data_IF_536675090719
#
_entry.id   IF_536675090719
#
_cell.length_a   1.000
_cell.length_b   1.000
_cell.length_c   1.000
_cell.angle_alpha   90.00
_cell.angle_beta   90.00
_cell.angle_gamma   90.00
#
_symmetry.space_group_name_H-M   'P 1'
#
loop_
_entity.id
_entity.type
_entity.pdbx_description
1 polymer ?
#
# COMPACT_ATOMS: atom_id res chain seq x y z
N UNK A 1 -10.09 -14.27 15.38
CA UNK A 1 -9.41 -13.64 16.70
C UNK A 1 -10.53 -13.89 17.73
N UNK A 2 -9.85 -14.24 18.92
CA UNK A 2 -9.91 -13.56 20.33
C UNK A 2 -9.33 -12.33 20.71
N UNK A 3 -10.22 -11.68 21.27
CA UNK A 3 -9.32 -10.27 21.85
C UNK A 3 -9.34 -10.22 23.57
N UNK A 4 -8.39 -10.11 24.36
CA UNK A 4 -8.47 -9.88 25.67
C UNK A 4 -7.74 -8.56 25.84
N UNK A 5 -8.27 -7.52 27.07
CA UNK A 5 -7.55 -6.49 27.97
C UNK A 5 -7.20 -7.26 29.06
N UNK A 6 -5.42 -7.18 29.04
CA UNK A 6 -4.79 -7.57 30.26
C UNK A 6 -4.18 -6.60 30.62
N UNK A 7 -4.29 -6.13 31.87
CA UNK A 7 -2.78 -4.63 32.39
C UNK A 7 -2.88 -3.68 31.47
N UNK A 8 -3.89 -3.04 30.84
CA UNK A 8 -3.82 -1.99 29.81
C UNK A 8 -3.72 -2.36 28.56
N UNK A 9 -2.86 -3.84 28.40
CA UNK A 9 -2.56 -4.55 27.00
C UNK A 9 -3.77 -5.08 26.17
N UNK A 10 -3.85 -4.52 24.50
CA UNK A 10 -4.73 -5.27 24.01
C UNK A 10 -4.12 -6.77 23.54
N UNK A 11 -4.50 -7.36 23.68
CA UNK A 11 -3.87 -8.93 23.51
C UNK A 11 -5.12 -9.54 22.49
N UNK A 12 -4.69 -10.07 20.81
CA UNK A 12 -5.61 -10.39 20.19
C UNK A 12 -5.20 -11.80 19.39
N UNK A 13 -5.19 -12.99 19.59
CA UNK A 13 -5.48 -14.34 20.18
C UNK A 13 -5.86 -15.22 18.72
N UNK A 14 -5.52 -15.37 17.89
CA UNK A 14 -5.76 -16.19 16.59
C UNK A 14 -5.81 -17.50 16.21
N UNK A 15 -6.19 -18.34 16.26
CA UNK A 15 -6.75 -19.63 16.01
C UNK A 15 -6.88 -20.12 14.54
N UNK A 16 -6.15 -20.12 13.36
CA UNK A 16 -6.13 -20.54 12.11
C UNK A 16 -5.52 -22.30 11.77
N UNK A 17 -6.26 -22.21 10.78
CA UNK A 17 -6.00 -24.05 10.38
C UNK A 17 -4.59 -23.78 9.18
N UNK A 18 -3.61 -24.25 9.75
CA UNK A 18 -2.34 -24.41 8.56
C UNK A 18 -2.68 -24.12 7.08
N UNK A 19 -3.41 -25.00 6.76
CA UNK A 19 -3.66 -24.87 5.61
C UNK A 19 -4.36 -23.10 5.17
N UNK A 20 -5.21 -22.97 5.84
CA UNK A 20 -5.73 -21.36 5.49
C UNK A 20 -4.47 -20.09 5.71
N UNK A 21 -3.54 -20.26 6.54
CA UNK A 21 -2.52 -19.53 7.05
C UNK A 21 -1.62 -19.54 6.26
N UNK A 22 -1.07 -20.49 6.01
CA UNK A 22 -0.29 -20.70 4.94
C UNK A 22 -0.75 -20.25 3.46
N UNK A 23 -2.52 -20.50 2.92
CA UNK A 23 -2.53 -19.42 2.16
C UNK A 23 -2.66 -18.32 1.70
N UNK A 24 -3.00 -17.98 3.01
CA UNK A 24 -2.50 -15.99 3.26
C UNK A 24 -1.25 -15.68 2.80
N UNK A 25 -0.12 -16.28 3.71
CA UNK A 25 0.86 -16.01 3.23
C UNK A 25 1.25 -16.18 2.15
N UNK A 26 0.94 -17.27 0.94
CA UNK A 26 1.63 -17.28 -0.14
C UNK A 26 0.79 -16.23 -0.72
N UNK A 27 -0.57 -15.37 -0.51
CA UNK A 27 -1.20 -14.84 -1.33
C UNK A 27 -0.48 -13.18 -2.13
N UNK A 28 -0.62 -12.94 -2.93
CA UNK A 28 -0.21 -11.78 -3.63
C UNK A 28 -1.44 -11.03 -3.01
N UNK A 29 -1.92 -9.79 -2.91
CA UNK A 29 -2.70 -9.29 -2.52
C UNK A 29 -2.67 -7.64 -2.64
N UNK A 30 -3.73 -6.56 -3.25
CA UNK A 30 -4.05 -5.30 -2.95
C UNK A 30 -2.76 -4.99 -1.74
N UNK A 31 -3.32 -5.37 -0.55
CA UNK A 31 -2.34 -4.60 0.63
C UNK A 31 -1.47 -5.84 0.95
N UNK A 32 -1.00 -6.55 0.23
CA UNK A 32 0.46 -7.60 0.85
C UNK A 32 1.93 -6.25 1.44
N UNK A 33 1.79 -5.18 1.30
CA UNK A 33 2.86 -4.12 1.71
C UNK A 33 2.18 -3.90 2.89
N UNK A 34 1.17 -4.28 3.26
CA UNK A 34 0.80 -3.92 5.00
C UNK A 34 0.54 -5.15 5.42
N UNK A 35 0.45 -6.42 4.90
CA UNK A 35 0.26 -7.70 6.01
C UNK A 35 1.11 -8.62 5.38
N UNK A 36 2.38 -8.69 4.62
CA UNK A 36 3.16 -9.08 4.61
C UNK A 36 4.11 -9.22 5.98
N UNK A 37 4.50 -8.34 7.05
CA UNK A 37 5.05 -8.92 7.81
C UNK A 37 4.61 -9.85 9.33
N UNK A 38 3.22 -9.99 9.14
CA UNK A 38 3.01 -10.54 10.27
C UNK A 38 3.24 -12.29 9.67
N UNK A 39 3.37 -12.66 8.45
CA UNK A 39 4.20 -14.04 8.05
C UNK A 39 6.01 -14.34 8.32
N UNK A 40 6.04 -13.00 8.43
CA UNK A 40 8.10 -13.34 8.79
C UNK A 40 8.05 -12.76 9.99
N UNK A 41 7.95 -11.62 10.71
CA UNK A 41 8.15 -11.19 11.80
C UNK A 41 7.85 -11.98 13.55
N UNK A 42 8.35 -12.78 14.37
CA UNK A 42 7.71 -13.35 15.09
C UNK A 42 8.26 -13.68 16.04
N UNK A 43 7.98 -13.75 17.42
CA UNK A 43 8.71 -14.48 18.49
C UNK A 43 8.00 -15.76 18.81
N UNK A 44 9.17 -16.67 18.69
CA UNK A 44 8.22 -18.04 18.52
C UNK A 44 8.30 -18.67 20.47
N UNK A 45 7.06 -18.69 20.93
CA UNK A 45 7.00 -19.60 21.86
C UNK A 45 6.77 -20.85 21.98
N UNK A 46 6.33 -21.83 20.62
CA UNK A 46 5.87 -23.21 20.67
C UNK A 46 5.67 -23.37 19.15
N UNK A 47 6.64 -24.63 19.08
CA UNK A 47 6.22 -25.03 17.41
C UNK A 47 6.07 -26.19 17.73
N UNK A 48 5.45 -27.49 16.67
CA UNK A 48 5.89 -28.54 16.61
C UNK A 48 5.49 -29.26 15.16
N UNK A 49 5.79 -30.34 14.47
CA UNK A 49 5.97 -30.22 13.24
C UNK A 49 6.36 -29.87 12.30
N UNK A 50 7.42 -29.13 12.35
CA UNK A 50 8.23 -28.40 11.80
C UNK A 50 7.33 -26.81 11.19
N UNK A 51 6.42 -26.54 11.48
CA UNK A 51 5.52 -25.74 11.44
C UNK A 51 5.98 -24.35 10.37
N UNK A 52 7.23 -23.84 11.43
CA UNK A 52 7.80 -22.65 11.07
C UNK A 52 8.55 -22.83 9.74
N UNK A 53 9.24 -23.88 9.51
CA UNK A 53 9.71 -24.02 8.38
C UNK A 53 8.74 -24.37 7.22
N UNK A 54 7.83 -24.71 7.15
CA UNK A 54 6.81 -24.76 6.04
C UNK A 54 6.30 -23.64 5.72
N UNK A 55 5.97 -22.12 6.75
CA UNK A 55 6.00 -20.97 6.41
C UNK A 55 6.28 -20.73 5.81
N UNK A 56 8.19 -20.66 6.86
CA UNK A 56 9.32 -20.03 5.87
C UNK A 56 9.48 -19.92 4.55
N UNK A 57 9.50 -21.26 4.17
CA UNK A 57 9.15 -22.00 2.53
C UNK A 57 8.20 -21.08 1.37
N UNK A 58 7.07 -21.08 2.09
CA UNK A 58 6.11 -20.42 1.53
C UNK A 58 6.16 -19.13 1.33
N UNK A 59 6.95 -18.00 2.35
CA UNK A 59 6.77 -16.52 2.59
C UNK A 59 8.55 -15.80 1.55
N UNK A 60 9.35 -17.25 1.46
CA UNK A 60 10.70 -17.12 1.03
C UNK A 60 10.31 -17.44 -0.26
N UNK A 61 9.40 -17.84 -0.75
CA UNK A 61 8.61 -17.95 -2.38
C UNK A 61 8.32 -16.16 -3.10
N UNK A 62 7.95 -16.06 -2.35
CA UNK A 62 7.83 -14.89 -2.32
C UNK A 62 8.63 -13.11 -3.08
N UNK A 63 9.36 -13.38 -2.18
CA UNK A 63 10.59 -12.53 -2.44
C UNK A 63 11.22 -12.47 -3.81
N UNK A 64 10.79 -13.70 -4.19
CA UNK A 64 11.07 -14.23 -6.25
C UNK A 64 9.75 -13.31 -6.93
N UNK A 65 9.03 -13.09 -6.68
CA UNK A 65 7.59 -12.71 -7.03
C UNK A 65 7.72 -11.64 -8.02
N UNK A 66 6.89 -11.59 -8.98
CA UNK A 66 6.24 -10.79 -10.07
C UNK A 66 4.97 -9.77 -9.35
N UNK A 67 5.27 -8.69 -9.05
CA UNK A 67 3.94 -7.75 -8.77
C UNK A 67 3.54 -6.88 -9.79
N UNK A 68 4.06 -7.52 -10.90
CA UNK A 68 3.06 -6.17 -12.20
C UNK A 68 1.84 -6.27 -12.20
N UNK A 69 1.09 -6.99 -12.08
CA UNK A 69 -0.55 -6.88 -12.16
C UNK A 69 -1.05 -6.47 -10.95
N UNK A 70 -0.49 -6.22 -9.89
CA UNK A 70 -0.52 -6.08 -8.45
C UNK A 70 -0.54 -4.39 -8.62
N UNK A 71 0.76 -4.04 -8.73
CA UNK A 71 1.09 -2.81 -9.80
C UNK A 71 0.16 -2.27 -10.30
N UNK A 72 -0.41 -2.70 -11.21
CA UNK A 72 -1.01 -2.44 -12.16
C UNK A 72 -2.66 -2.40 -11.47
N UNK A 73 -3.17 -2.84 -11.47
CA UNK A 73 -4.48 -2.75 -10.05
C UNK A 73 -4.36 -1.65 -9.41
N UNK A 74 -3.18 -1.23 -8.90
CA UNK A 74 -2.69 0.09 -7.93
C UNK A 74 -2.93 1.42 -8.32
N UNK A 75 -2.00 1.34 -9.54
CA UNK A 75 -1.91 1.75 -10.28
C UNK A 75 -3.27 2.92 -10.77
N UNK A 76 -4.06 1.69 -11.14
CA UNK A 76 -5.43 1.93 -11.51
C UNK A 76 -6.27 2.63 -10.45
N UNK A 77 -6.32 1.53 -9.11
CA UNK A 77 -6.84 2.39 -8.14
C UNK A 77 -6.37 3.68 -7.29
N UNK A 78 -5.21 4.24 -7.95
CA UNK A 78 -4.57 5.41 -8.16
C UNK A 78 -5.40 6.65 -8.62
N UNK A 79 -5.68 5.92 -9.73
CA UNK A 79 -6.46 6.50 -10.93
C UNK A 79 -7.50 7.69 -10.22
N UNK A 80 -8.52 6.31 -10.02
CA UNK A 80 -9.87 6.30 -9.23
C UNK A 80 -9.73 7.27 -8.09
N UNK A 81 -8.62 7.15 -7.68
CA UNK A 81 -8.65 8.47 -6.34
C UNK A 81 -8.27 9.51 -6.85
N UNK A 82 -7.36 10.19 -7.85
CA UNK A 82 -7.90 11.14 -8.22
C UNK A 82 -8.62 12.11 -9.25
N UNK A 83 -9.62 11.03 -9.45
CA UNK A 83 -10.74 11.10 -9.98
C UNK A 83 -11.74 11.98 -8.87
N UNK A 84 -11.73 11.49 -7.96
CA UNK A 84 -12.19 11.11 -6.68
C UNK A 84 -11.53 12.90 -6.00
N UNK A 85 -10.56 13.01 -6.44
CA UNK A 85 -10.64 14.55 -5.69
C UNK A 85 -10.66 15.37 -6.67
N UNK A 86 -10.48 15.26 -8.30
CA UNK A 86 -11.11 16.50 -9.23
C UNK A 86 -12.55 16.96 -8.53
N UNK A 87 -13.09 15.60 -8.34
CA UNK A 87 -15.01 15.55 -8.32
C UNK A 87 -15.22 16.35 -6.78
N UNK A 88 -14.29 16.12 -5.89
CA UNK A 88 -14.75 16.94 -4.73
C UNK A 88 -14.54 18.33 -4.51
N UNK A 89 -13.39 18.87 -5.95
CA UNK A 89 -12.90 20.00 -6.13
C UNK A 89 -14.15 20.53 -6.78
N UNK A 90 -14.35 20.50 -7.95
CA UNK A 90 -15.36 20.55 -8.94
C UNK A 90 -16.83 20.89 -7.78
N UNK A 91 -17.08 20.05 -6.84
CA UNK A 91 -17.95 20.23 -6.01
C UNK A 91 -18.02 21.45 -4.67
N UNK A 92 -16.55 21.67 -4.14
CA UNK A 92 -16.33 22.65 -3.76
C UNK A 92 -16.11 22.19 -2.25
N UNK A 93 -16.76 20.42 -2.46
CA UNK A 93 -16.53 20.07 -0.58
C UNK A 93 -15.37 20.04 0.01
N UNK A 94 -14.67 21.21 0.30
CA UNK A 94 -13.51 21.22 1.13
C UNK A 94 -13.25 19.99 2.43
N UNK A 95 -14.17 19.44 2.90
CA UNK A 95 -14.05 18.30 3.89
C UNK A 95 -13.86 16.83 2.99
N UNK A 96 -14.58 17.00 2.03
CA UNK A 96 -14.73 15.42 0.96
C UNK A 96 -12.80 15.86 0.52
N UNK A 97 -12.67 17.05 -0.20
CA UNK A 97 -11.12 17.00 -0.70
C UNK A 97 -10.11 16.46 0.08
N UNK A 98 -10.35 16.86 1.13
CA UNK A 98 -9.09 16.41 2.00
C UNK A 98 -9.10 15.38 2.56
N UNK A 99 -10.38 14.67 2.41
CA UNK A 99 -10.37 13.40 2.74
C UNK A 99 -9.84 12.25 1.08
N UNK A 100 -10.30 12.65 0.36
CA UNK A 100 -9.73 12.13 -0.97
C UNK A 100 -8.77 12.41 -1.16
N UNK A 101 -8.07 13.52 -0.97
CA UNK A 101 -6.76 13.92 -1.17
C UNK A 101 -5.76 12.56 -0.24
N UNK A 102 -6.07 12.61 0.83
CA UNK A 102 -5.56 11.63 1.92
C UNK A 102 -5.65 10.34 1.64
N UNK A 103 -6.49 9.82 0.96
CA UNK A 103 -6.42 8.58 0.33
C UNK A 103 -5.81 8.24 -1.06
N UNK A 104 -6.09 9.18 -1.77
CA UNK A 104 -4.49 9.66 -2.99
C UNK A 104 -3.15 9.09 -2.55
N UNK A 105 -2.65 10.01 -1.49
CA UNK A 105 -1.99 9.38 -0.92
C UNK A 105 -1.10 8.11 -0.44
N UNK A 106 -2.09 7.54 -0.08
CA UNK A 106 -2.27 6.09 0.44
C UNK A 106 -2.07 5.33 -0.84
N UNK A 107 -2.60 5.57 -1.75
CA UNK A 107 -2.69 4.30 -3.22
C UNK A 107 -1.69 5.06 -4.07
N UNK A 108 -0.89 6.00 -3.57
CA UNK A 108 0.74 6.86 -4.19
C UNK A 108 1.87 5.57 -3.20
N UNK A 109 1.44 5.29 -1.92
CA UNK A 109 2.36 4.94 -0.92
C UNK A 109 2.25 3.71 -1.82
N UNK A 110 1.12 3.09 -1.67
CA UNK A 110 0.71 1.18 -2.04
C UNK A 110 1.85 1.37 -3.65
N UNK A 111 1.35 1.54 -4.49
CA UNK A 111 2.24 1.90 -5.75
C UNK A 111 3.70 1.65 -5.47
N UNK A 112 4.11 2.73 -4.65
CA UNK A 112 5.96 2.78 -4.50
C UNK A 112 6.21 1.64 -3.53
N UNK A 113 5.57 0.91 -3.23
CA UNK A 113 5.78 -0.19 -1.99
C UNK A 113 5.71 -1.76 -2.91
N UNK A 114 4.58 -1.75 -3.53
CA UNK A 114 4.37 -3.02 -4.50
C UNK A 114 5.65 -2.57 -5.57
N UNK A 115 6.22 -1.46 -6.20
CA UNK A 115 6.87 -1.47 -7.23
C UNK A 115 8.30 -1.55 -6.05
N UNK A 116 8.97 -1.17 -5.10
CA UNK A 116 10.10 -1.33 -4.54
C UNK A 116 10.36 -2.95 -3.79
N UNK A 117 8.64 -3.75 -4.60
CA UNK A 117 8.72 -5.04 -3.78
C UNK A 117 8.81 -5.53 -1.95
N UNK A 118 8.44 -3.82 -1.31
CA UNK A 118 8.58 -3.45 0.34
C UNK A 118 7.19 -3.86 1.17
N UNK A 119 7.57 -4.54 2.09
CA UNK A 119 6.26 -4.18 2.88
C UNK A 119 6.56 -3.75 4.32
N UNK A 120 5.94 -3.09 5.17
CA UNK A 120 6.08 -2.78 6.59
C UNK A 120 5.86 -3.18 7.34
N UNK A 121 6.63 -2.74 8.54
CA UNK A 121 7.10 -3.64 9.00
C UNK A 121 6.23 -3.34 10.59
N UNK A 122 5.81 -2.30 10.57
CA UNK A 122 4.88 -1.52 12.08
C UNK A 122 4.02 -0.13 10.88
N UNK A 123 3.20 0.10 11.40
CA UNK A 123 2.06 0.86 11.07
C UNK A 123 2.67 2.21 11.38
N UNK A 124 3.10 2.34 12.33
CA UNK A 124 3.44 3.37 13.14
C UNK A 124 4.98 4.27 12.04
N UNK A 125 5.87 3.01 11.24
CA UNK A 125 6.77 3.10 10.55
C UNK A 125 6.39 3.47 9.05
N UNK A 126 5.10 3.88 8.88
CA UNK A 126 4.61 3.37 7.08
C UNK A 126 5.23 4.65 6.24
N UNK A 127 5.31 6.05 6.88
CA UNK A 127 5.67 6.94 6.00
C UNK A 127 6.93 6.73 5.86
N UNK A 128 7.98 6.47 7.03
CA UNK A 128 9.50 6.37 7.14
C UNK A 128 9.85 5.50 6.51
N UNK A 129 9.34 4.13 6.01
CA UNK A 129 9.90 3.31 5.34
C UNK A 129 9.79 3.18 3.97
N UNK A 130 8.28 4.34 3.63
CA UNK A 130 7.65 4.43 2.12
C UNK A 130 9.11 5.74 2.02
N UNK A 131 9.31 6.69 2.02
CA UNK A 131 10.43 7.41 1.67
C UNK A 131 11.87 6.80 1.75
N UNK A 132 11.71 5.44 2.07
CA UNK A 132 13.47 4.98 2.51
C UNK A 132 13.28 4.07 1.09
N UNK A 133 12.26 3.78 0.32
CA UNK A 133 12.29 3.05 -1.21
C UNK A 133 13.14 3.64 -1.84
N UNK A 134 13.41 2.94 -2.69
CA UNK A 134 15.21 3.31 -3.67
C UNK A 134 14.61 4.10 -4.65
N UNK A 135 13.29 3.68 -5.15
CA UNK A 135 12.89 3.97 -6.37
C UNK A 135 11.43 4.54 -5.90
N UNK A 136 11.12 6.06 -6.35
CA UNK A 136 10.28 6.83 -5.89
C UNK A 136 9.96 8.04 -6.82
N UNK A 137 8.74 8.50 -7.07
CA UNK A 137 8.24 9.11 -7.72
C UNK A 137 8.83 10.74 -8.14
N UNK A 138 9.75 11.35 -8.63
CA UNK A 138 9.72 13.06 -8.92
C UNK A 138 9.78 13.98 -7.32
N UNK A 139 10.52 14.24 -6.36
CA UNK A 139 9.92 14.94 -5.54
C UNK A 139 8.73 14.43 -4.39
N UNK A 140 8.36 12.94 -4.35
CA UNK A 140 7.39 12.48 -3.89
C UNK A 140 7.05 12.87 -1.96
N UNK A 141 8.51 13.02 -1.47
CA UNK A 141 8.37 13.66 0.08
C UNK A 141 7.79 14.92 0.23
N UNK A 142 7.77 15.57 -0.77
CA UNK A 142 7.02 17.25 -0.81
C UNK A 142 5.69 17.05 -1.04
N UNK A 143 5.51 16.15 -2.30
CA UNK A 143 4.05 15.96 -2.67
C UNK A 143 3.04 15.14 -1.91
N UNK A 144 3.53 14.38 -1.09
CA UNK A 144 2.82 13.21 0.01
C UNK A 144 2.89 14.53 1.40
N UNK A 145 3.82 15.66 1.50
CA UNK A 145 3.50 15.85 2.87
C UNK A 145 2.23 17.14 2.39
N UNK A 146 1.87 17.97 1.19
CA UNK A 146 0.82 18.69 0.79
C UNK A 146 0.07 17.23 0.88
N UNK A 147 -0.25 16.43 0.37
CA UNK A 147 -1.53 15.86 -0.09
C UNK A 147 -1.63 15.27 1.01
N UNK A 148 -1.15 13.91 1.50
CA UNK A 148 -1.56 13.62 3.08
C UNK A 148 -1.34 14.61 3.81
N UNK A 149 -1.85 15.80 3.75
CA UNK A 149 -1.27 17.06 4.76
C UNK A 149 -0.57 17.25 6.03
N UNK A 150 0.71 16.59 6.13
CA UNK A 150 0.96 16.84 7.29
C UNK A 150 1.37 18.32 6.95
N UNK A 151 1.87 18.85 6.04
CA UNK A 151 2.11 20.45 5.44
C UNK A 151 0.74 21.06 5.23
N UNK A 152 0.62 22.80 5.61
CA UNK A 152 -0.67 23.37 5.11
C UNK A 152 -0.15 24.15 3.56
N UNK A 153 -1.90 23.82 3.30
CA UNK A 153 -1.49 23.72 2.05
C UNK A 153 -2.71 25.09 1.50
N UNK A 154 -2.80 25.85 0.61
CA UNK A 154 -4.41 26.12 0.04
C UNK A 154 -4.86 24.86 -0.84
N UNK A 155 -5.75 24.96 -1.26
CA UNK A 155 -6.74 24.65 -2.24
C UNK A 155 -5.91 24.06 -3.45
N UNK A 156 -5.30 25.00 -4.25
CA UNK A 156 -4.97 25.35 -5.38
C UNK A 156 -3.82 24.08 -5.36
N UNK A 157 -2.84 24.67 -4.18
CA UNK A 157 -1.77 23.75 -4.43
C UNK A 157 -2.27 22.50 -3.98
N UNK A 158 -3.30 22.13 -3.30
CA UNK A 158 -3.51 20.56 -2.83
C UNK A 158 -3.64 20.17 -4.37
N UNK A 159 -5.03 20.73 -4.85
CA UNK A 159 -5.35 19.83 -6.22
C UNK A 159 -3.91 19.34 -7.21
N UNK A 160 -3.13 20.65 -7.36
CA UNK A 160 -1.90 20.82 -8.35
C UNK A 160 -1.04 19.94 -8.00
N UNK A 161 -0.73 19.61 -6.33
CA UNK A 161 0.19 18.58 -5.64
C UNK A 161 -0.21 16.86 -6.29
N UNK A 162 -2.05 17.02 -5.84
CA UNK A 162 -2.64 15.45 -6.13
C UNK A 162 -2.26 15.25 -7.54
N UNK A 163 -2.49 15.95 -8.64
CA UNK A 163 -2.04 16.29 -10.06
C UNK A 163 -0.58 15.45 -10.36
N UNK A 164 0.01 15.86 -9.62
CA UNK A 164 1.88 16.23 -9.81
C UNK A 164 2.03 14.77 -9.41
N UNK A 165 1.33 14.20 -8.32
CA UNK A 165 1.68 12.90 -7.54
C UNK A 165 1.30 12.16 -8.36
N UNK A 166 -0.13 11.96 -8.63
CA UNK A 166 -0.29 11.01 -9.86
C UNK A 166 0.46 10.58 -10.98
N UNK A 167 0.76 12.17 -12.13
CA UNK A 167 1.85 12.29 -13.03
C UNK A 167 3.17 11.35 -13.05
N UNK A 168 3.82 12.16 -11.97
CA UNK A 168 5.14 11.07 -11.20
C UNK A 168 4.97 10.11 -10.83
N UNK A 169 4.02 9.29 -10.14
CA UNK A 169 4.03 8.04 -9.91
C UNK A 169 3.48 7.19 -11.25
N UNK A 170 3.00 7.51 -11.91
CA UNK A 170 2.72 7.23 -13.36
C UNK A 170 4.18 7.00 -14.11
N UNK A 171 4.99 8.05 -14.35
CA UNK A 171 6.07 7.77 -15.35
C UNK A 171 6.96 7.16 -14.60
N UNK A 172 7.16 7.00 -13.05
CA UNK A 172 7.98 6.07 -12.36
C UNK A 172 7.36 4.21 -12.74
N UNK A 173 6.18 4.27 -13.26
CA UNK A 173 5.76 2.69 -13.69
C UNK A 173 5.98 2.57 -15.05
N UNK A 174 5.64 3.30 -15.93
CA UNK A 174 5.86 3.32 -17.01
C UNK A 174 6.68 2.45 -17.82
N UNK A 175 8.42 2.62 -17.28
CA UNK A 175 9.29 1.65 -17.59
C UNK A 175 8.88 0.14 -17.16
N UNK A 176 8.04 -0.37 -16.63
CA UNK A 176 7.59 -1.73 -16.01
C UNK A 176 6.45 -2.14 -16.99
N UNK A 177 6.08 -1.16 -18.42
CA UNK A 177 5.09 -1.78 -18.90
C UNK A 177 4.01 -2.15 -18.66
N UNK A 178 3.67 -1.17 -17.73
CA UNK A 178 2.54 -1.15 -16.61
C UNK A 178 1.72 -0.06 -17.62
N UNK A 179 0.19 -0.30 -18.57
CA UNK A 179 -0.38 0.08 -19.16
C UNK A 179 -1.67 0.41 -18.48
N UNK A 180 -2.06 1.85 -18.26
CA UNK A 180 -3.72 1.08 -17.63
C UNK A 180 -4.71 1.72 -18.90
N UNK A 181 -4.00 2.29 -20.20
CA UNK A 181 -5.01 2.32 -20.86
C UNK A 181 -5.58 0.76 -21.54
N UNK A 182 -6.53 0.46 -21.63
CA UNK A 182 -6.92 -0.44 -22.65
C UNK A 182 -7.42 -0.44 -23.46
N UNK A 183 -6.82 -1.18 -24.93
CA UNK A 183 -7.38 -0.66 -26.39
C UNK A 183 -8.63 -1.88 -26.34
N UNK A 184 -9.46 -2.44 -25.14
CA UNK A 184 -10.65 -3.88 -25.45
C UNK A 184 -11.72 -2.54 -25.82
N UNK A 185 -11.54 -1.31 -26.04
CA UNK A 185 -13.36 -0.44 -26.27
C UNK A 185 -13.18 -0.40 -28.23
N UNK A 186 -12.66 -1.53 -28.88
CA UNK A 186 -13.88 -1.78 -29.78
C UNK A 186 -14.85 -2.85 -29.89
N UNK A 187 -16.01 -1.77 -29.41
CA UNK A 187 -17.00 -2.78 -30.00
C UNK A 187 -18.03 -1.58 -30.68
#
# INVERSE_FOLDING_TARGET
>A
SKFYVYDGLLVEIDYFQESKFLGEAAKKGRDWHLGADQFRNRIVLFERDNWLRKLEKVVAGNDRMDFTKELQNATIGMTESLAAVRNAHTKRDHRDLRTRAFYLAWDAARVVFLHNGRYVLTTSWFWKQLFECQEQPKGFRKLIDIVAGFEKSTISKLVDAAERLWLETMSMVQPRGISIESTDTMV
#
